data_IF_070766979809
#
_entry.id   IF_070766979809
#
_cell.length_a   1.000
_cell.length_b   1.000
_cell.length_c   1.000
_cell.angle_alpha   90.00
_cell.angle_beta   90.00
_cell.angle_gamma   90.00
#
_symmetry.space_group_name_H-M   'P 1'
#
loop_
_entity.id
_entity.type
_entity.pdbx_description
1 polymer ?
#
# COMPACT_ATOMS: atom_id res chain seq x y z
N UNK A 1 -0.65 24.18 22.55
CA UNK A 1 -0.39 22.87 22.01
C UNK A 1 1.09 23.23 21.35
N UNK A 2 1.53 21.91 21.39
CA UNK A 2 3.37 22.52 21.02
C UNK A 2 3.45 20.76 20.45
N UNK A 3 4.76 21.06 19.68
CA UNK A 3 4.86 19.24 18.43
C UNK A 3 5.16 18.18 19.42
N UNK A 4 5.83 18.59 20.55
CA UNK A 4 5.80 16.84 21.45
C UNK A 4 4.79 16.21 21.66
N UNK A 5 3.34 17.31 22.17
CA UNK A 5 1.92 17.14 22.45
C UNK A 5 1.33 16.21 21.50
N UNK A 6 1.95 16.69 20.04
CA UNK A 6 1.05 15.80 18.76
C UNK A 6 1.61 14.78 18.72
N UNK A 7 3.34 14.63 18.89
CA UNK A 7 4.34 13.52 18.79
C UNK A 7 3.70 12.53 19.43
N UNK A 8 2.88 12.98 20.63
CA UNK A 8 2.53 11.88 21.84
C UNK A 8 1.10 11.42 21.65
N UNK A 9 0.60 12.52 20.56
CA UNK A 9 -1.32 11.92 20.32
C UNK A 9 -0.65 10.67 19.15
N UNK A 10 0.13 11.40 18.53
CA UNK A 10 0.21 10.38 17.36
C UNK A 10 0.85 8.81 17.43
N UNK A 11 1.52 8.54 18.73
CA UNK A 11 2.07 7.45 19.01
C UNK A 11 1.29 6.52 19.93
N UNK A 12 0.16 7.79 20.73
CA UNK A 12 -0.61 6.69 21.00
C UNK A 12 -2.40 6.37 20.57
N UNK A 13 -2.06 6.97 19.17
CA UNK A 13 -3.00 6.66 18.01
C UNK A 13 -2.73 5.75 17.14
N UNK A 14 -1.28 5.13 16.70
CA UNK A 14 -0.48 4.09 16.22
C UNK A 14 -0.49 2.89 17.23
N UNK A 15 -0.80 2.48 18.55
CA UNK A 15 -0.21 1.48 19.33
C UNK A 15 -1.76 1.17 19.69
N UNK A 16 -2.71 2.17 19.29
CA UNK A 16 -4.07 2.01 20.37
C UNK A 16 -3.95 1.80 21.64
N UNK A 17 -2.56 2.37 22.55
CA UNK A 17 -2.25 2.04 23.72
C UNK A 17 -1.39 2.87 24.33
N UNK A 18 -2.08 3.59 25.57
CA UNK A 18 -0.87 4.43 26.51
C UNK A 18 0.55 4.22 26.82
N UNK A 19 0.14 2.55 27.26
CA UNK A 19 1.54 1.84 27.84
C UNK A 19 2.02 1.46 26.69
N UNK A 20 2.19 1.46 25.93
CA UNK A 20 3.06 1.12 24.81
C UNK A 20 3.96 2.37 23.93
N UNK A 21 2.59 3.69 23.72
CA UNK A 21 3.07 4.42 23.68
C UNK A 21 4.41 5.14 24.56
N UNK A 22 3.98 4.69 25.87
CA UNK A 22 4.64 5.23 26.58
C UNK A 22 6.33 4.67 26.66
N UNK A 23 5.91 3.45 26.16
CA UNK A 23 7.69 2.49 25.60
C UNK A 23 8.17 2.94 24.79
N UNK A 24 7.38 3.53 23.48
CA UNK A 24 8.12 4.03 22.93
C UNK A 24 8.45 5.37 22.66
N UNK A 25 7.91 6.41 23.12
CA UNK A 25 8.42 8.12 23.54
C UNK A 25 9.36 7.74 24.90
N UNK A 26 9.93 6.50 25.27
CA UNK A 26 10.95 6.67 26.40
C UNK A 26 10.35 7.09 27.54
N UNK A 27 9.17 7.07 28.34
CA UNK A 27 8.23 8.11 28.79
C UNK A 27 7.27 7.14 30.01
N UNK A 28 7.10 7.81 31.23
CA UNK A 28 6.23 6.98 32.06
C UNK A 28 4.42 7.27 31.21
N UNK A 29 3.40 6.32 31.36
CA UNK A 29 2.00 6.44 31.30
C UNK A 29 1.59 7.05 32.09
N UNK A 30 1.70 7.70 33.17
CA UNK A 30 1.47 8.76 33.65
C UNK A 30 1.65 10.20 32.67
N UNK A 31 2.91 10.28 32.72
CA UNK A 31 3.36 11.40 31.87
C UNK A 31 2.49 11.68 30.61
N UNK A 32 2.71 10.04 29.91
CA UNK A 32 1.75 10.46 28.51
C UNK A 32 0.47 10.60 28.79
N UNK A 33 -0.65 10.12 29.47
CA UNK A 33 -1.84 10.30 30.38
C UNK A 33 -2.32 12.23 29.81
N UNK A 34 -1.50 12.31 31.02
CA UNK A 34 -1.38 13.94 31.46
C UNK A 34 -1.42 14.88 29.89
N UNK A 35 -0.08 14.49 29.05
CA UNK A 35 0.15 14.78 27.75
C UNK A 35 -1.02 14.98 26.97
N UNK A 36 -1.62 13.63 26.75
CA UNK A 36 -2.63 13.45 26.17
C UNK A 36 -4.07 14.47 26.19
N UNK A 37 -4.20 14.49 27.90
CA UNK A 37 -5.27 14.81 29.08
C UNK A 37 -5.51 16.69 28.72
N UNK A 38 -3.85 17.51 28.83
CA UNK A 38 -3.76 18.77 27.60
C UNK A 38 -3.73 19.37 26.64
N UNK A 39 -3.36 18.07 25.63
CA UNK A 39 -3.80 18.61 24.27
C UNK A 39 -5.35 18.37 24.13
N UNK A 40 -6.26 17.49 24.53
CA UNK A 40 -7.82 17.75 24.87
C UNK A 40 -8.28 19.08 25.28
N UNK A 41 -7.49 19.14 26.14
CA UNK A 41 -8.25 20.20 26.82
C UNK A 41 -7.77 21.65 26.05
N UNK A 42 -6.75 21.46 25.64
CA UNK A 42 -6.23 23.10 24.41
C UNK A 42 -6.77 23.01 23.43
N UNK A 43 -7.57 21.86 22.77
CA UNK A 43 -8.29 21.65 21.68
C UNK A 43 -9.47 22.06 21.98
N UNK A 44 -10.17 21.56 22.96
CA UNK A 44 -11.96 21.64 23.46
C UNK A 44 -12.33 20.52 22.81
N UNK A 45 -11.35 19.28 22.55
CA UNK A 45 -12.55 18.31 22.15
C UNK A 45 -11.77 16.54 22.28
N UNK A 46 -12.73 15.60 22.78
CA UNK A 46 -11.93 14.49 22.89
C UNK A 46 -11.55 14.20 21.49
N UNK A 47 -10.07 13.27 21.78
CA UNK A 47 -9.26 12.99 20.57
C UNK A 47 -9.56 11.48 21.05
N UNK A 48 -9.64 10.92 21.70
CA UNK A 48 -9.31 9.57 22.45
C UNK A 48 -11.07 8.88 23.08
N UNK A 49 -11.52 7.68 22.42
CA UNK A 49 -12.22 6.95 23.64
C UNK A 49 -11.72 5.78 24.45
N UNK A 50 -11.92 5.52 25.41
CA UNK A 50 -11.22 4.41 26.41
C UNK A 50 -12.10 3.28 25.80
N UNK A 51 -11.57 2.17 25.91
CA UNK A 51 -12.10 0.77 25.76
C UNK A 51 -11.46 -0.35 26.80
N UNK A 52 -12.14 -1.13 27.22
CA UNK A 52 -12.09 -2.16 28.04
C UNK A 52 -10.21 -2.66 27.62
N UNK A 53 -9.87 -2.37 26.65
CA UNK A 53 -8.45 -3.00 26.34
C UNK A 53 -8.11 -1.80 25.10
N UNK A 54 -7.41 -0.67 26.08
CA UNK A 54 -6.36 0.36 25.08
C UNK A 54 -7.68 1.27 24.93
N UNK A 55 -7.18 2.49 24.01
CA UNK A 55 -7.29 3.37 23.09
C UNK A 55 -7.97 3.16 22.10
N UNK A 56 -8.95 4.29 21.52
CA UNK A 56 -9.46 4.55 20.11
C UNK A 56 -9.67 5.62 19.33
N UNK A 57 -9.06 6.29 18.38
CA UNK A 57 -9.81 7.95 17.83
C UNK A 57 -11.14 7.73 18.10
N UNK A 58 -11.60 8.77 18.66
CA UNK A 58 -12.64 9.69 18.17
C UNK A 58 -13.11 10.18 16.81
N UNK A 59 -14.23 10.09 16.43
CA UNK A 59 -14.37 10.83 14.92
C UNK A 59 -13.46 12.22 14.57
N UNK A 60 -13.40 12.66 15.47
CA UNK A 60 -12.86 13.96 15.28
C UNK A 60 -10.95 14.34 15.76
N UNK A 61 -10.72 12.70 16.78
CA UNK A 61 -9.46 12.40 16.62
C UNK A 61 -9.14 11.97 15.59
N UNK A 62 -9.89 11.80 14.98
CA UNK A 62 -9.23 10.59 13.55
C UNK A 62 -8.62 12.20 12.77
N UNK A 63 -10.13 13.11 12.52
CA UNK A 63 -9.59 14.33 11.82
C UNK A 63 -8.02 14.79 12.08
N UNK A 64 -8.10 15.24 13.45
CA UNK A 64 -6.80 16.06 14.04
C UNK A 64 -5.95 14.96 13.98
N UNK A 65 -5.68 13.30 14.22
CA UNK A 65 -4.89 12.75 13.68
C UNK A 65 -3.77 12.79 12.06
N UNK A 66 -4.55 13.23 11.73
CA UNK A 66 -4.41 13.60 9.77
C UNK A 66 -3.63 14.79 9.94
N UNK A 67 -4.28 15.96 10.25
CA UNK A 67 -3.34 17.30 10.95
C UNK A 67 -2.25 17.68 11.59
N UNK A 68 -2.13 16.26 12.66
CA UNK A 68 -0.95 16.40 13.33
C UNK A 68 -0.06 15.52 12.45
N UNK A 69 -0.15 14.80 11.84
CA UNK A 69 0.77 14.27 11.37
C UNK A 69 1.56 14.97 10.23
N UNK A 70 0.77 15.35 9.75
CA UNK A 70 1.03 16.66 8.62
C UNK A 70 1.94 18.20 9.30
N UNK A 71 1.63 18.23 10.36
CA UNK A 71 2.35 19.45 11.11
C UNK A 71 3.72 18.84 11.46
N UNK A 72 3.95 17.51 12.38
CA UNK A 72 5.02 17.11 12.39
C UNK A 72 5.66 16.44 11.56
N UNK A 73 5.52 16.09 10.66
CA UNK A 73 5.86 15.50 9.58
C UNK A 73 6.89 17.08 8.78
N UNK A 74 6.31 17.98 8.66
CA UNK A 74 6.75 19.52 8.61
C UNK A 74 7.47 19.91 9.21
N UNK A 75 7.36 19.71 10.49
CA UNK A 75 8.71 20.12 11.83
C UNK A 75 9.78 18.88 11.29
N UNK A 76 9.84 17.68 11.19
CA UNK A 76 10.98 16.94 10.80
C UNK A 76 11.61 17.19 10.28
N UNK A 77 10.97 17.72 8.56
CA UNK A 77 11.54 18.36 7.54
C UNK A 77 12.22 19.15 7.90
N UNK A 78 11.57 20.32 8.11
CA UNK A 78 12.55 21.39 8.87
C UNK A 78 13.95 21.48 9.65
N UNK A 79 14.10 20.24 10.69
CA UNK A 79 14.73 20.34 12.02
C UNK A 79 16.17 19.32 10.82
N UNK A 80 15.60 18.33 9.60
CA UNK A 80 16.86 17.95 9.05
C UNK A 80 17.19 19.32 7.82
N UNK A 81 16.52 19.46 7.37
CA UNK A 81 17.35 20.90 7.00
C UNK A 81 18.73 21.54 7.54
N UNK A 82 17.63 21.99 8.99
CA UNK A 82 19.35 22.97 9.78
C UNK A 82 19.99 21.82 10.00
N UNK A 83 20.29 20.22 10.39
CA UNK A 83 21.06 19.64 10.45
C UNK A 83 22.21 18.79 9.71
N UNK A 84 21.96 18.63 8.42
CA UNK A 84 22.41 17.74 7.38
C UNK A 84 22.16 18.52 5.86
N UNK A 85 21.99 19.76 5.71
CA UNK A 85 21.62 20.10 4.78
C UNK A 85 20.63 19.57 3.97
N UNK A 86 20.11 20.26 3.09
CA UNK A 86 18.84 19.86 2.45
C UNK A 86 18.60 18.28 2.21
N UNK A 87 18.48 17.52 3.08
CA UNK A 87 17.77 15.94 3.34
C UNK A 87 16.67 16.05 2.76
N UNK A 88 16.23 15.72 1.79
CA UNK A 88 14.61 15.32 1.53
C UNK A 88 13.95 13.54 2.05
N UNK A 89 13.17 13.61 2.98
CA UNK A 89 12.59 11.92 2.99
C UNK A 89 11.95 12.11 2.39
N UNK A 90 11.39 10.95 1.35
CA UNK A 90 10.47 10.65 0.99
C UNK A 90 10.12 9.24 1.38
N UNK A 91 8.58 9.38 1.90
CA UNK A 91 7.88 7.93 2.03
C UNK A 91 6.84 7.43 1.16
N UNK A 92 7.04 6.26 0.81
CA UNK A 92 6.10 5.70 0.12
C UNK A 92 5.60 4.55 0.53
N UNK A 93 4.32 4.51 -0.61
CA UNK A 93 3.58 2.98 -0.04
C UNK A 93 3.30 2.61 -1.01
N UNK A 94 3.58 1.24 -1.29
CA UNK A 94 2.86 0.78 -2.86
C UNK A 94 2.21 -1.04 -2.45
N UNK A 95 1.70 -1.37 -3.18
CA UNK A 95 1.47 -2.64 -3.57
C UNK A 95 2.81 -3.59 -3.58
N UNK A 96 2.51 -4.92 -3.18
CA UNK A 96 3.93 -5.64 -3.38
C UNK A 96 4.33 -5.54 -4.61
N UNK A 97 5.33 -4.78 -5.61
CA UNK A 97 5.54 -5.40 -7.01
C UNK A 97 6.96 -5.45 -7.02
N UNK A 98 7.30 -6.01 -7.70
CA UNK A 98 8.83 -6.53 -7.98
C UNK A 98 9.17 -5.37 -9.18
N UNK A 99 8.13 -5.53 -9.91
CA UNK A 99 8.66 -4.52 -11.35
C UNK A 99 9.07 -2.97 -10.60
N UNK A 100 8.55 -2.60 -9.85
CA UNK A 100 8.52 -1.37 -8.75
C UNK A 100 9.90 -1.77 -7.99
N UNK A 101 10.14 -2.73 -7.36
CA UNK A 101 11.69 -2.93 -6.60
C UNK A 101 12.48 -2.43 -8.06
N UNK A 102 12.48 -3.37 -9.14
CA UNK A 102 13.47 -2.94 -10.42
C UNK A 102 13.85 -1.71 -10.67
N UNK A 103 12.80 -1.06 -10.82
CA UNK A 103 12.64 0.76 -11.52
C UNK A 103 13.06 1.50 -10.10
N UNK A 104 12.79 1.09 -9.03
CA UNK A 104 13.55 2.29 -7.88
C UNK A 104 14.92 1.74 -7.94
N UNK A 105 15.26 0.47 -7.70
CA UNK A 105 16.48 0.18 -7.96
C UNK A 105 18.03 0.90 -9.20
N UNK A 106 16.91 1.26 -10.12
CA UNK A 106 17.83 1.54 -11.26
C UNK A 106 17.65 3.29 -11.00
N UNK A 107 16.49 4.06 -10.39
CA UNK A 107 16.68 5.27 -10.20
C UNK A 107 17.80 5.44 -9.11
N UNK A 108 17.94 4.49 -7.74
CA UNK A 108 18.58 5.13 -6.73
C UNK A 108 20.44 4.67 -7.07
N UNK A 109 20.93 3.49 -8.54
CA UNK A 109 21.82 3.87 -9.14
C UNK A 109 22.12 4.99 -9.41
N UNK A 110 21.25 5.75 -9.95
CA UNK A 110 21.54 6.83 -10.95
C UNK A 110 21.50 8.07 -10.41
N UNK A 111 21.12 8.10 -8.86
CA UNK A 111 20.90 9.23 -8.30
C UNK A 111 21.43 9.28 -6.70
N UNK A 112 22.27 8.17 -6.53
CA UNK A 112 22.93 7.96 -5.19
C UNK A 112 23.41 9.31 -4.38
N UNK A 113 24.01 10.24 -5.40
CA UNK A 113 24.61 11.28 -4.31
C UNK A 113 23.55 12.26 -4.46
N UNK A 114 22.72 12.32 -4.37
CA UNK A 114 21.38 13.42 -4.30
C UNK A 114 21.36 13.07 -2.49
N UNK A 115 20.46 14.00 -2.31
CA UNK A 115 20.36 13.77 -0.37
C UNK A 115 19.36 13.72 -0.37
N UNK A 116 18.54 12.38 -0.99
CA UNK A 116 17.51 11.69 -0.56
C UNK A 116 17.70 10.58 0.26
N UNK A 117 16.61 10.33 1.08
CA UNK A 117 16.11 9.44 1.57
C UNK A 117 15.02 8.39 1.79
N UNK A 118 14.61 7.59 1.92
CA UNK A 118 13.03 6.60 1.08
C UNK A 118 12.92 5.98 3.01
N UNK A 119 11.52 6.19 2.57
CA UNK A 119 11.37 5.03 3.82
C UNK A 119 9.61 4.37 2.62
N UNK A 120 10.09 2.90 2.48
CA UNK A 120 9.37 2.07 1.62
C UNK A 120 8.49 1.35 2.31
N UNK A 121 6.97 1.12 1.94
CA UNK A 121 6.24 0.17 2.72
C UNK A 121 5.08 -0.52 2.33
N UNK A 122 5.38 -1.95 1.99
CA UNK A 122 4.60 -2.70 1.26
C UNK A 122 3.25 -2.45 1.91
N UNK A 123 2.06 -2.79 1.68
CA UNK A 123 0.44 -2.84 1.48
C UNK A 123 -0.38 -2.97 0.65
N UNK A 124 -1.61 -3.55 0.88
CA UNK A 124 -2.74 -3.68 0.46
C UNK A 124 -3.39 -2.31 -0.28
N UNK A 125 -4.09 -1.73 -0.94
CA UNK A 125 -4.84 -0.80 -1.89
C UNK A 125 -5.46 0.02 -0.63
N UNK A 126 -6.06 -0.66 0.10
CA UNK A 126 -6.94 0.14 1.22
C UNK A 126 -5.60 0.68 2.07
N UNK A 127 -4.84 0.16 2.45
CA UNK A 127 -4.10 0.59 3.71
C UNK A 127 -3.21 1.46 2.96
N UNK A 128 -2.68 1.51 2.15
CA UNK A 128 -1.90 2.61 0.71
C UNK A 128 -3.19 4.11 1.16
N UNK A 129 -3.95 3.89 0.35
CA UNK A 129 -4.53 5.17 0.56
C UNK A 129 -5.14 5.78 1.66
N UNK A 130 -4.78 5.00 2.84
CA UNK A 130 -5.01 5.29 4.10
C UNK A 130 -3.84 6.30 4.73
N UNK A 131 -2.48 5.85 4.03
CA UNK A 131 -1.78 5.82 4.85
C UNK A 131 -1.23 7.50 4.07
N UNK A 132 -1.52 7.13 2.95
CA UNK A 132 -1.44 8.35 1.77
C UNK A 132 -2.94 10.19 2.35
N UNK A 133 -3.69 9.13 2.75
CA UNK A 133 -4.56 9.69 3.19
C UNK A 133 -4.20 10.72 4.77
N UNK A 134 -3.76 10.03 5.67
CA UNK A 134 -3.30 10.56 6.45
C UNK A 134 -1.76 11.34 6.69
N UNK A 135 -1.39 11.31 5.81
CA UNK A 135 -0.15 11.72 5.47
C UNK A 135 0.97 11.19 5.87
N UNK A 136 1.11 10.14 6.48
CA UNK A 136 1.87 9.08 6.81
C UNK A 136 2.97 8.88 5.76
N UNK A 137 2.10 9.36 4.22
CA UNK A 137 3.22 8.64 3.41
C UNK A 137 2.52 9.95 2.19
N UNK A 138 3.83 9.82 1.24
CA UNK A 138 3.53 11.23 0.67
C UNK A 138 3.13 10.95 -0.71
N UNK A 139 3.50 9.41 -1.36
CA UNK A 139 3.22 8.60 -2.57
C UNK A 139 2.47 7.47 -2.29
N UNK A 140 1.57 6.80 -3.14
CA UNK A 140 1.06 5.95 -3.05
C UNK A 140 0.85 5.05 -4.22
N UNK A 141 2.04 3.74 -4.86
CA UNK A 141 1.64 3.10 -5.83
C UNK A 141 0.62 1.91 -5.59
N UNK A 142 -0.38 1.62 -6.08
CA UNK A 142 -1.29 0.67 -6.55
C UNK A 142 -1.47 0.29 -7.75
N UNK A 143 -1.95 -0.65 -7.77
CA UNK A 143 -2.44 -1.63 -9.39
C UNK A 143 -3.93 -1.33 -8.81
N UNK A 144 -4.71 -1.14 -9.14
CA UNK A 144 -6.42 -1.07 -9.61
C UNK A 144 -6.87 -1.80 -10.69
N UNK A 145 -7.90 -2.83 -10.73
CA UNK A 145 -9.22 -3.31 -11.65
C UNK A 145 -9.64 -2.04 -12.35
N UNK A 146 -9.60 -2.38 -13.95
CA UNK A 146 -10.52 -1.22 -14.55
C UNK A 146 -11.56 -0.93 -14.40
N UNK A 147 -12.56 -2.08 -14.02
CA UNK A 147 -13.85 -2.42 -13.74
C UNK A 147 -14.15 -1.16 -11.82
N UNK A 148 -12.73 -1.02 -11.07
CA UNK A 148 -12.83 -0.52 -10.09
C UNK A 148 -13.00 0.93 -10.06
N UNK A 149 -12.16 1.22 -11.33
CA UNK A 149 -11.58 2.77 -11.71
C UNK A 149 -12.58 4.12 -11.01
N UNK A 150 -13.72 3.83 -11.15
CA UNK A 150 -15.05 4.74 -10.96
C UNK A 150 -14.89 4.80 -9.50
N UNK A 151 -15.40 3.77 -8.84
CA UNK A 151 -15.62 3.45 -7.31
C UNK A 151 -13.98 3.92 -6.53
N UNK A 152 -12.97 3.55 -7.32
CA UNK A 152 -11.72 4.28 -6.53
C UNK A 152 -11.46 6.07 -6.57
N UNK A 153 -11.74 6.45 -8.35
CA UNK A 153 -11.13 7.56 -8.02
C UNK A 153 -12.58 8.54 -7.16
N UNK A 154 -13.94 7.86 -7.21
CA UNK A 154 -14.65 8.15 -6.01
C UNK A 154 -14.60 9.08 -4.94
N UNK A 155 -13.75 7.69 -3.92
CA UNK A 155 -13.39 7.58 -2.42
C UNK A 155 -11.98 8.33 -2.50
N UNK A 156 -11.27 8.35 -3.60
CA UNK A 156 -10.09 9.60 -3.63
C UNK A 156 -10.23 10.48 -3.45
N UNK A 157 -11.00 10.94 -4.49
CA UNK A 157 -11.74 12.94 -4.15
C UNK A 157 -12.39 13.17 -3.18
N UNK A 158 -13.31 12.16 -2.86
CA UNK A 158 -13.92 12.48 -1.23
C UNK A 158 -12.87 13.02 -0.18
N UNK A 159 -11.67 12.60 -0.41
CA UNK A 159 -10.47 13.00 0.48
C UNK A 159 -8.98 14.11 -0.01
N UNK A 160 -9.58 14.44 -0.60
CA UNK A 160 -8.40 15.43 -1.53
C UNK A 160 -7.52 14.75 -2.08
N UNK A 161 -7.28 13.48 -2.62
CA UNK A 161 -6.09 12.63 -3.10
C UNK A 161 -6.85 12.64 -4.61
N UNK A 162 -5.92 11.90 -5.06
CA UNK A 162 -6.18 12.12 -6.97
C UNK A 162 -5.05 10.93 -7.10
N UNK A 163 -5.63 10.12 -7.93
CA UNK A 163 -4.52 8.68 -8.62
C UNK A 163 -4.25 9.15 -10.06
N UNK A 164 -2.89 8.85 -10.59
CA UNK A 164 -2.17 9.36 -11.61
C UNK A 164 -2.20 8.00 -12.51
N UNK A 165 -3.42 7.40 -13.42
CA UNK A 165 -2.48 6.29 -14.09
C UNK A 165 -1.04 6.20 -15.03
N UNK A 166 -0.57 5.36 -14.87
CA UNK A 166 0.85 5.58 -15.54
C UNK A 166 0.70 4.13 -16.59
N UNK A 167 0.78 3.15 -16.49
CA UNK A 167 0.18 2.04 -17.67
C UNK A 167 -0.66 1.54 -17.42
N UNK A 168 -1.59 0.48 -18.05
CA UNK A 168 -2.62 -0.69 -18.09
C UNK A 168 -1.36 -1.66 -18.79
N UNK A 169 -1.79 -2.60 -18.11
CA UNK A 169 -1.62 -4.20 -17.99
C UNK A 169 -2.79 -5.14 -18.21
N UNK A 170 -2.58 -6.40 -18.25
CA UNK A 170 -3.67 -7.33 -18.69
C UNK A 170 -3.26 -8.33 -17.19
N UNK A 171 -3.96 -9.17 -16.66
CA UNK A 171 -4.11 -10.13 -15.75
C UNK A 171 -3.57 -11.36 -16.47
N UNK A 172 -2.12 -11.56 -15.50
CA UNK A 172 -1.55 -13.10 -15.95
C UNK A 172 -1.64 -14.28 -14.81
N UNK A 173 -1.40 -15.90 -15.82
CA UNK A 173 -1.84 -16.43 -14.88
C UNK A 173 -0.37 -17.45 -14.92
N UNK A 174 0.45 -17.31 -13.56
CA UNK A 174 1.56 -17.69 -13.52
C UNK A 174 1.75 -19.06 -12.76
N UNK A 175 1.84 -20.27 -13.75
CA UNK A 175 1.91 -21.31 -13.18
C UNK A 175 3.12 -21.61 -12.54
N UNK A 176 3.04 -22.87 -11.23
CA UNK A 176 4.09 -22.94 -10.50
C UNK A 176 5.53 -24.09 -11.21
N UNK A 177 6.73 -24.12 -10.97
CA UNK A 177 7.00 -25.18 -12.13
C UNK A 177 7.11 -26.47 -11.94
N UNK A 178 5.93 -27.21 -10.96
CA UNK A 178 6.26 -28.90 -10.57
C UNK A 178 4.47 -28.59 -10.57
N UNK A 179 4.12 -27.19 -11.35
CA UNK A 179 2.04 -27.71 -11.56
C UNK A 179 2.28 -28.49 -13.26
N UNK A 180 0.88 -29.31 -12.58
CA UNK A 180 0.29 -30.09 -14.19
C UNK A 180 -0.20 -29.50 -15.15
N UNK A 181 -0.29 -28.00 -15.14
CA UNK A 181 -0.90 -26.99 -15.77
C UNK A 181 -0.28 -26.98 -17.04
N UNK A 182 -0.14 -27.33 -18.42
CA UNK A 182 1.32 -27.09 -19.26
C UNK A 182 0.48 -25.48 -20.26
N UNK A 183 1.53 -24.70 -19.84
CA UNK A 183 1.61 -23.28 -20.21
C UNK A 183 2.65 -23.05 -21.50
N UNK A 184 3.24 -23.99 -21.80
CA UNK A 184 3.94 -24.18 -22.96
C UNK A 184 3.34 -23.67 -24.32
N UNK A 185 2.38 -24.87 -24.66
CA UNK A 185 1.76 -24.49 -25.71
C UNK A 185 0.51 -23.46 -26.25
N UNK A 186 -0.01 -22.34 -24.62
CA UNK A 186 -1.41 -21.93 -24.35
C UNK A 186 -0.43 -20.13 -24.40
N UNK A 187 -1.40 -19.52 -25.30
CA UNK A 187 -1.06 -18.12 -24.94
C UNK A 187 -1.86 -17.59 -24.20
N UNK A 188 -3.40 -17.88 -23.95
CA UNK A 188 -3.95 -17.40 -22.96
C UNK A 188 -4.63 -18.66 -22.33
N UNK A 189 -5.07 -18.32 -20.90
CA UNK A 189 -6.35 -19.75 -20.04
C UNK A 189 -7.42 -18.81 -19.68
N UNK A 190 -8.80 -19.28 -19.35
CA UNK A 190 -9.34 -18.87 -19.52
C UNK A 190 -10.13 -20.01 -17.76
N UNK A 191 -10.77 -18.86 -16.84
CA UNK A 191 -10.82 -18.78 -15.67
C UNK A 191 -11.58 -20.13 -15.19
N UNK A 192 -12.94 -20.79 -16.33
CA UNK A 192 -13.40 -22.56 -16.07
C UNK A 192 -11.76 -23.37 -16.05
N UNK A 193 -10.96 -23.14 -16.43
CA UNK A 193 -9.87 -24.16 -16.70
C UNK A 193 -8.96 -23.93 -15.44
N UNK A 194 -9.22 -22.89 -14.54
CA UNK A 194 -8.03 -23.03 -13.65
C UNK A 194 -8.84 -23.61 -12.27
N UNK A 195 -10.00 -24.89 -12.49
CA UNK A 195 -10.70 -25.52 -11.82
C UNK A 195 -9.86 -26.39 -10.48
N UNK A 196 -9.57 -26.54 -9.52
CA UNK A 196 -9.34 -27.36 -8.84
C UNK A 196 -7.69 -26.74 -8.73
N UNK A 197 -7.03 -25.88 -9.30
CA UNK A 197 -5.90 -25.51 -9.58
C UNK A 197 -5.36 -24.63 -8.00
N UNK A 198 -4.86 -24.87 -7.10
CA UNK A 198 -4.40 -23.79 -6.17
C UNK A 198 -3.47 -22.64 -6.70
N UNK A 199 -4.23 -21.55 -5.88
CA UNK A 199 -3.37 -20.33 -5.93
C UNK A 199 -2.73 -19.56 -4.89
N UNK A 200 -1.20 -19.52 -4.63
CA UNK A 200 -1.08 -18.19 -4.00
C UNK A 200 -1.28 -17.35 -4.43
N UNK A 201 -2.10 -16.42 -3.78
CA UNK A 201 -2.45 -14.89 -4.01
C UNK A 201 -1.93 -13.78 -2.67
N UNK A 202 -1.65 -12.41 -2.75
CA UNK A 202 -1.46 -11.34 -2.15
C UNK A 202 -2.70 -11.68 -1.05
N UNK A 203 -1.88 -11.01 0.15
CA UNK A 203 -3.03 -10.92 1.36
C UNK A 203 -4.52 -9.95 0.92
N UNK A 204 -3.91 -9.15 -0.31
CA UNK A 204 -4.92 -8.03 -0.02
C UNK A 204 -4.89 -7.38 -1.68
N UNK A 205 -4.68 -8.73 -2.75
CA UNK A 205 -5.23 -8.67 -3.92
C UNK A 205 -6.71 -8.44 -3.68
N UNK A 206 -7.41 -7.28 -3.81
CA UNK A 206 -8.88 -7.13 -4.16
C UNK A 206 -9.00 -6.83 -5.32
N UNK A 207 -8.24 -7.14 -6.34
CA UNK A 207 -8.31 -7.46 -7.38
C UNK A 207 -9.43 -8.75 -7.91
N UNK A 208 -9.55 -9.78 -7.09
CA UNK A 208 -9.78 -11.40 -7.03
C UNK A 208 -11.69 -10.73 -5.88
N UNK A 209 -11.94 -9.65 -5.21
CA UNK A 209 -12.94 -9.72 -4.92
C UNK A 209 -14.50 -8.73 -5.60
N UNK A 210 -14.82 -9.37 -6.12
CA UNK A 210 -15.95 -8.68 -6.99
C UNK A 210 -17.31 -8.89 -5.69
N UNK A 211 -17.67 -7.11 -4.79
CA UNK A 211 -18.40 -7.22 -4.15
C UNK A 211 -20.02 -6.92 -5.02
N UNK A 212 -20.28 -7.61 -6.68
CA UNK A 212 -21.26 -7.41 -7.14
C UNK A 212 -22.13 -8.78 -6.90
N UNK A 213 -23.34 -8.69 -6.37
CA UNK A 213 -23.70 -9.53 -6.18
C UNK A 213 -24.74 -9.99 -7.37
N UNK A 214 -23.93 -10.61 -8.68
CA UNK A 214 -24.72 -11.05 -9.96
C UNK A 214 -24.69 -12.43 -9.86
N UNK A 215 -25.17 -12.82 -9.51
CA UNK A 215 -25.51 -14.43 -8.91
C UNK A 215 -25.67 -15.10 -10.40
N UNK A 216 -25.11 -14.86 -11.17
CA UNK A 216 -25.63 -15.42 -12.74
C UNK A 216 -24.51 -15.48 -13.79
N UNK A 217 -23.60 -15.29 -13.40
CA UNK A 217 -22.21 -16.04 -13.80
C UNK A 217 -21.92 -16.95 -13.07
N UNK A 218 -21.10 -18.04 -14.20
CA UNK A 218 -21.43 -19.55 -13.90
C UNK A 218 -19.87 -19.91 -12.89
N UNK A 219 -18.82 -18.88 -12.92
CA UNK A 219 -17.80 -19.02 -12.82
C UNK A 219 -16.94 -17.30 -12.04
N UNK A 220 -17.52 -16.94 -10.83
CA UNK A 220 -16.88 -15.90 -9.96
C UNK A 220 -15.34 -16.45 -9.78
N UNK A 221 -14.84 -15.42 -9.37
CA UNK A 221 -13.76 -15.50 -8.78
C UNK A 221 -13.44 -15.54 -7.11
N UNK A 222 -14.63 -16.00 -6.65
CA UNK A 222 -14.68 -16.52 -5.30
C UNK A 222 -14.78 -18.20 -5.23
N UNK A 223 -14.76 -18.72 -6.61
CA UNK A 223 -15.03 -19.87 -6.80
C UNK A 223 -13.22 -20.48 -7.11
N UNK A 224 -12.29 -19.77 -6.95
CA UNK A 224 -10.67 -20.17 -7.11
C UNK A 224 -10.00 -20.36 -5.62
N UNK A 225 -9.70 -21.81 -5.67
CA UNK A 225 -9.04 -22.47 -4.47
C UNK A 225 -7.76 -21.63 -4.26
N UNK A 226 -7.80 -20.12 -3.57
CA UNK A 226 -6.78 -19.82 -2.62
C UNK A 226 -6.26 -20.66 -1.48
N UNK A 227 -4.97 -20.99 -1.66
CA UNK A 227 -4.45 -21.80 -0.30
C UNK A 227 -3.33 -21.54 0.06
N UNK A 228 -2.82 -20.64 0.21
CA UNK A 228 -2.27 -19.35 0.25
C UNK A 228 -1.90 -17.44 -0.02
N UNK A 229 -1.94 -17.17 1.07
CA UNK A 229 -2.24 -15.81 1.12
C UNK A 229 -0.79 -15.12 1.62
N UNK A 230 -0.15 -14.38 1.14
CA UNK A 230 0.78 -13.78 1.48
C UNK A 230 1.25 -12.29 1.25
N UNK A 231 1.96 -11.51 2.23
CA UNK A 231 2.33 -10.16 1.86
C UNK A 231 3.92 -10.00 1.47
N UNK A 232 4.67 -10.89 0.51
CA UNK A 232 5.76 -10.91 0.71
C UNK A 232 5.92 -11.96 -0.48
N UNK A 233 6.13 -10.86 -1.96
CA UNK A 233 7.00 -11.39 -3.50
C UNK A 233 7.98 -12.53 -3.32
N UNK A 234 8.53 -12.49 -2.06
CA UNK A 234 10.06 -13.17 -2.27
C UNK A 234 9.07 -14.52 -1.81
N UNK A 235 8.48 -14.72 -0.70
CA UNK A 235 7.46 -16.28 -0.41
C UNK A 235 6.61 -16.05 -1.72
N UNK A 236 6.02 -15.48 -2.34
CA UNK A 236 5.26 -15.97 -3.49
C UNK A 236 5.94 -16.13 -4.86
N UNK A 237 7.10 -15.57 -5.18
CA UNK A 237 8.19 -16.20 -5.85
C UNK A 237 8.73 -17.43 -5.48
N UNK A 238 9.00 -17.59 -4.61
CA UNK A 238 9.80 -18.92 -3.88
C UNK A 238 8.68 -20.15 -4.21
N UNK A 239 7.16 -20.01 -3.82
CA UNK A 239 6.65 -20.62 -4.10
C UNK A 239 6.27 -21.15 -5.77
N UNK A 240 6.42 -20.75 -6.16
CA UNK A 240 5.80 -20.66 -7.48
C UNK A 240 7.00 -21.38 -8.12
N UNK A 241 8.40 -21.24 -8.07
CA UNK A 241 9.83 -21.80 -7.88
C UNK A 241 9.62 -23.12 -7.69
N UNK A 242 8.96 -23.60 -6.83
CA UNK A 242 9.35 -25.02 -6.00
C UNK A 242 8.39 -25.48 -5.67
N UNK A 243 7.09 -25.44 -5.84
CA UNK A 243 5.50 -25.96 -6.05
C UNK A 243 4.92 -25.96 -7.51
N UNK A 244 3.68 -26.93 -6.96
CA UNK A 244 2.84 -26.79 -7.85
C UNK A 244 1.40 -25.52 -7.83
N UNK A 245 1.72 -24.48 -6.88
CA UNK A 245 0.87 -23.51 -6.46
C UNK A 245 0.61 -22.92 -7.87
N UNK A 246 0.23 -22.34 -8.21
CA UNK A 246 0.00 -20.99 -9.25
C UNK A 246 -0.50 -19.45 -8.90
N UNK A 247 -0.33 -18.72 -9.51
CA UNK A 247 -0.30 -17.33 -9.33
C UNK A 247 -1.38 -16.15 -10.34
N UNK A 248 -2.43 -15.64 -9.77
CA UNK A 248 -3.07 -14.79 -10.95
C UNK A 248 -2.46 -13.18 -10.13
N UNK A 249 -1.83 -12.26 -11.52
CA UNK A 249 -1.32 -11.31 -11.19
C UNK A 249 -1.07 -10.50 -12.34
N UNK A 250 -0.24 -8.96 -12.50
CA UNK A 250 -0.30 -8.72 -13.53
C UNK A 250 0.66 -8.64 -14.38
N UNK A 251 0.92 -8.01 -15.21
CA UNK A 251 2.27 -8.84 -16.27
C UNK A 251 3.81 -8.57 -15.55
N UNK A 252 3.88 -7.84 -14.41
CA UNK A 252 5.01 -7.11 -13.79
C UNK A 252 6.00 -8.45 -13.24
N UNK A 253 5.01 -9.67 -13.22
CA UNK A 253 5.96 -10.98 -12.79
C UNK A 253 7.17 -11.16 -14.02
N UNK A 254 6.67 -11.12 -15.03
CA UNK A 254 7.22 -12.12 -16.95
C UNK A 254 7.79 -10.55 -16.89
N UNK A 255 8.06 -9.14 -16.67
CA UNK A 255 8.53 -8.50 -17.23
C UNK A 255 9.99 -8.00 -16.59
N UNK A 256 10.45 -9.35 -15.85
CA UNK A 256 11.48 -9.05 -14.72
C UNK A 256 13.14 -8.80 -15.92
N UNK A 257 14.04 -7.94 -15.05
CA UNK A 257 14.80 -8.28 -15.61
C UNK A 257 16.18 -9.78 -15.24
N UNK A 258 15.80 -10.09 -14.31
CA UNK A 258 16.20 -11.18 -13.48
C UNK A 258 15.34 -12.66 -13.24
N UNK A 259 14.99 -13.67 -13.86
CA UNK A 259 14.70 -14.65 -13.23
C UNK A 259 13.27 -14.40 -13.58
N UNK A 260 12.50 -14.35 -14.80
CA UNK A 260 11.01 -14.16 -15.04
C UNK A 260 10.37 -15.34 -14.83
N UNK A 261 9.23 -15.33 -14.49
CA UNK A 261 8.34 -16.72 -14.54
C UNK A 261 7.60 -16.50 -15.35
N UNK A 262 7.56 -17.35 -16.42
CA UNK A 262 6.48 -17.38 -17.70
C UNK A 262 5.52 -18.03 -17.09
N UNK A 263 4.36 -16.40 -17.42
CA UNK A 263 2.88 -16.30 -17.53
C UNK A 263 2.07 -16.28 -18.82
N UNK A 264 1.19 -16.54 -19.02
CA UNK A 264 0.28 -16.68 -20.07
C UNK A 264 -0.58 -15.46 -19.51
N UNK A 265 -1.57 -14.64 -20.78
CA UNK A 265 -2.41 -14.37 -20.52
C UNK A 265 -3.69 -14.62 -19.86
N UNK A 266 -4.63 -14.16 -19.11
CA UNK A 266 -6.03 -14.21 -18.38
C UNK A 266 -7.30 -13.70 -19.46
N UNK A 267 -7.75 -15.15 -20.32
CA UNK A 267 -8.83 -14.63 -20.59
C UNK A 267 -10.05 -14.41 -20.02
N UNK A 268 -10.38 -13.61 -19.79
CA UNK A 268 -11.67 -12.88 -18.76
C UNK A 268 -11.97 -11.75 -19.16
N UNK A 269 -13.23 -11.41 -18.91
CA UNK A 269 -14.19 -10.23 -18.92
C UNK A 269 -13.41 -9.11 -18.06
N UNK A 270 -12.92 -8.17 -18.74
CA UNK A 270 -12.31 -7.28 -17.40
C UNK A 270 -11.05 -7.48 -16.75
N UNK A 271 -10.04 -7.87 -17.40
CA UNK A 271 -8.97 -8.45 -17.04
C UNK A 271 -7.71 -7.48 -17.09
N UNK A 272 -7.89 -5.83 -17.43
CA UNK A 272 -7.53 -5.28 -17.80
C UNK A 272 -6.97 -4.39 -16.05
N UNK A 273 -5.71 -4.12 -15.05
CA UNK A 273 -5.53 -3.56 -14.56
C UNK A 273 -4.65 -2.45 -15.04
N UNK A 274 -4.54 -0.87 -14.03
CA UNK A 274 -4.07 0.22 -13.86
C UNK A 274 -3.05 0.22 -13.03
N UNK A 275 -1.89 0.43 -13.35
CA UNK A 275 -0.84 0.73 -12.36
C UNK A 275 -0.76 2.38 -12.31
N UNK A 276 -1.18 2.97 -11.21
CA UNK A 276 -0.53 4.32 -11.21
C UNK A 276 -0.18 5.39 -9.67
N UNK A 277 -0.12 6.15 -9.23
CA UNK A 277 0.20 6.48 -7.66
C UNK A 277 -1.19 7.55 -7.74
N UNK A 278 -1.15 7.49 -6.10
CA UNK A 278 -2.19 7.95 -5.31
C UNK A 278 -1.13 9.27 -4.81
N UNK A 279 -1.87 10.22 -4.49
CA UNK A 279 -1.07 11.18 -3.95
C UNK A 279 -2.23 12.46 -3.42
N UNK A 280 -1.69 13.08 -1.96
CA UNK A 280 -2.74 14.38 -2.31
C UNK A 280 -2.90 15.46 -3.14
N UNK A 281 -3.67 16.44 -3.88
CA UNK A 281 -3.91 17.27 -4.52
C UNK A 281 -2.80 18.88 -4.46
N UNK A 282 -2.70 18.69 -2.78
CA UNK A 282 -2.04 19.33 -2.34
C UNK A 282 -0.55 19.34 -1.82
N UNK A 283 -0.40 18.01 -2.40
CA UNK A 283 1.20 17.71 -2.32
C UNK A 283 1.93 18.00 -3.19
N UNK A 284 2.81 18.75 -3.29
CA UNK A 284 3.91 19.10 -4.45
C UNK A 284 5.00 18.43 -4.21
N UNK A 285 4.67 17.10 -4.60
CA UNK A 285 5.65 16.01 -4.57
C UNK A 285 5.71 16.29 -5.87
N UNK A 286 6.94 16.63 -6.31
CA UNK A 286 7.57 16.99 -7.72
C UNK A 286 7.04 15.62 -8.34
N UNK A 287 6.35 16.13 -9.59
CA UNK A 287 5.49 15.08 -10.39
C UNK A 287 7.24 14.59 -11.50
N UNK A 288 8.27 15.29 -11.63
CA UNK A 288 9.34 14.84 -11.79
C UNK A 288 10.52 14.04 -11.34
N UNK A 289 9.94 13.88 -9.59
CA UNK A 289 10.60 12.60 -9.00
C UNK A 289 9.74 11.48 -9.02
N UNK A 290 8.69 11.64 -9.05
CA UNK A 290 7.65 10.11 -9.58
C UNK A 290 7.86 9.77 -10.85
N UNK A 291 8.52 10.65 -11.96
CA UNK A 291 8.25 10.24 -13.19
C UNK A 291 10.33 9.50 -13.60
N UNK A 292 10.74 10.41 -12.81
CA UNK A 292 12.30 9.88 -12.56
C UNK A 292 12.72 8.45 -11.81
N UNK A 293 11.73 7.76 -10.69
CA UNK A 293 11.94 7.00 -9.94
C UNK A 293 11.13 5.89 -11.03
N UNK A 294 10.66 6.28 -12.06
CA UNK A 294 9.81 4.88 -13.04
C UNK A 294 10.70 5.40 -14.51
N UNK A 295 11.11 5.91 -14.73
CA UNK A 295 11.97 6.34 -15.76
C UNK A 295 12.98 5.02 -16.17
#
# INVERSE_FOLDING_TARGET
MDIKQLEYFIACAETGSVSEAAKILYSTQSSVSKVIKTLENSVGIRLFERLPRGIRLTPDGRKFYRRACRIVNEVKALEGMAKNGMTKWIRISLNPSSWFADQFVDFYNENYDQNYHFQIYTAGIRTVMERVRDYLDDVGFVYIPQRQKEDFLYELSRNRMEFIPMHETELMFYSGEKNRFDITEKKNVRLEELQGIRLIQNYQDEFLRTETDDKNKFLSWDSLDIAVVTNSDYIMERMLKHTNIANISGSYLSDRKTGSIQGIFLDADENRVIFGYIKHKDNKLEEELVDLILS
#
